data_IF_206688930279
#
_entry.id   IF_206688930279
#
_cell.length_a   1.000
_cell.length_b   1.000
_cell.length_c   1.000
_cell.angle_alpha   90.00
_cell.angle_beta   90.00
_cell.angle_gamma   90.00
#
_symmetry.space_group_name_H-M   'P 1'
#
loop_
_entity.id
_entity.type
_entity.pdbx_description
1 polymer ?
#
# COMPACT_ATOMS: atom_id res chain seq x y z
N UNK A 1 24.25 5.22 25.72
CA UNK A 1 25.08 4.33 26.19
C UNK A 1 24.46 3.32 27.14
N UNK A 2 24.82 1.74 26.20
CA UNK A 2 24.35 0.43 27.25
C UNK A 2 25.04 -0.40 26.16
N UNK A 3 26.13 -1.19 26.99
CA UNK A 3 26.73 -2.37 26.31
C UNK A 3 26.23 -3.31 26.71
N UNK A 4 25.86 -4.46 26.02
CA UNK A 4 25.44 -5.61 26.26
C UNK A 4 24.96 -6.33 24.33
N UNK A 5 25.61 -7.35 23.81
CA UNK A 5 25.76 -7.79 22.78
C UNK A 5 25.95 -6.88 21.83
N UNK A 6 27.12 -7.23 21.17
CA UNK A 6 28.29 -6.85 20.18
C UNK A 6 27.77 -7.89 19.25
N UNK A 7 26.52 -7.39 18.25
CA UNK A 7 26.27 -8.00 17.09
C UNK A 7 26.28 -6.63 16.36
N UNK A 8 27.04 -6.67 15.20
CA UNK A 8 27.26 -5.71 14.17
C UNK A 8 26.29 -5.27 13.38
N UNK A 9 25.03 -5.18 13.36
CA UNK A 9 23.64 -4.64 12.98
C UNK A 9 24.04 -3.95 12.04
N UNK A 10 23.20 -4.95 10.54
CA UNK A 10 22.90 -4.34 9.23
C UNK A 10 21.64 -3.25 9.02
N UNK A 11 21.64 -2.18 8.18
CA UNK A 11 20.26 -1.51 8.09
C UNK A 11 19.14 -2.29 7.05
N UNK A 12 18.33 -2.73 7.24
CA UNK A 12 17.06 -2.82 6.21
C UNK A 12 16.28 -1.64 6.29
N UNK A 13 16.07 -1.52 4.82
CA UNK A 13 15.19 0.03 4.83
C UNK A 13 13.98 -1.08 3.65
N UNK A 14 12.93 -0.82 4.23
CA UNK A 14 11.24 -1.57 3.54
C UNK A 14 10.46 -0.31 3.39
N UNK A 15 10.53 -0.37 1.67
CA UNK A 15 9.83 0.75 1.13
C UNK A 15 8.45 0.07 1.17
N UNK A 16 7.28 1.18 1.52
CA UNK A 16 6.00 0.40 1.70
C UNK A 16 5.45 0.49 0.14
N UNK A 17 4.23 -1.02 -0.06
CA UNK A 17 3.89 -0.89 -1.29
C UNK A 17 3.02 0.60 -1.83
N UNK A 18 3.65 1.35 -2.43
CA UNK A 18 3.02 2.10 -3.03
C UNK A 18 4.00 2.69 -4.55
N UNK A 19 3.11 2.97 -5.40
CA UNK A 19 4.37 2.82 -7.16
C UNK A 19 5.00 3.99 -6.71
N UNK A 20 6.49 3.83 -7.20
CA UNK A 20 7.61 4.24 -6.78
C UNK A 20 7.71 5.72 -7.12
N UNK A 21 7.48 6.49 -5.56
CA UNK A 21 7.52 7.96 -6.30
C UNK A 21 9.00 8.62 -5.70
N UNK A 22 9.90 9.20 -6.70
CA UNK A 22 11.36 10.09 -6.75
C UNK A 22 11.03 10.85 -5.13
N UNK A 23 11.29 11.01 -3.98
CA UNK A 23 10.57 11.91 -3.21
C UNK A 23 11.76 11.28 -1.91
N UNK A 24 11.26 9.94 -1.49
CA UNK A 24 11.91 9.29 -0.52
C UNK A 24 12.96 7.93 -0.54
N UNK A 25 13.78 8.01 -1.93
CA UNK A 25 14.71 7.25 -1.67
C UNK A 25 15.74 7.19 -0.80
N UNK A 26 15.22 6.54 -0.04
CA UNK A 26 16.15 6.12 1.28
C UNK A 26 17.90 5.73 0.97
N UNK A 27 18.22 5.09 -0.18
CA UNK A 27 19.42 4.96 -0.94
C UNK A 27 19.99 5.95 -1.00
N UNK A 28 19.12 7.57 -1.26
CA UNK A 28 20.38 8.62 -1.77
C UNK A 28 20.92 9.47 -0.23
N UNK A 29 19.78 9.30 0.86
CA UNK A 29 20.18 9.45 2.05
C UNK A 29 21.14 8.94 2.63
N UNK A 30 21.08 7.55 2.13
CA UNK A 30 22.84 6.50 2.89
C UNK A 30 23.70 7.46 2.13
N UNK A 31 23.41 7.79 0.63
CA UNK A 31 25.13 8.06 0.08
C UNK A 31 25.08 9.12 0.56
N UNK A 32 24.17 10.40 0.81
CA UNK A 32 24.48 11.68 1.46
C UNK A 32 25.30 11.52 3.01
N UNK A 33 24.77 10.50 3.43
CA UNK A 33 25.41 10.38 4.66
C UNK A 33 26.52 9.59 4.34
N UNK A 34 27.31 8.88 4.07
CA UNK A 34 28.26 8.61 3.53
C UNK A 34 29.11 9.13 2.66
N UNK A 35 28.79 10.18 1.95
CA UNK A 35 29.71 11.51 1.64
C UNK A 35 29.99 12.31 2.98
N UNK A 36 29.32 12.63 3.51
CA UNK A 36 29.78 13.41 5.01
C UNK A 36 31.00 12.41 5.87
N UNK A 37 30.71 11.14 5.45
CA UNK A 37 31.85 10.46 6.56
C UNK A 37 32.92 9.90 6.03
N UNK A 38 33.16 10.66 4.59
CA UNK A 38 34.26 9.77 3.54
C UNK A 38 34.11 8.36 3.06
N UNK A 39 32.71 7.90 3.14
CA UNK A 39 32.82 6.65 2.16
C UNK A 39 32.22 7.52 1.02
N UNK A 40 33.20 7.32 -0.09
CA UNK A 40 32.36 7.69 -1.53
C UNK A 40 33.16 6.65 -2.54
N UNK A 41 32.37 6.39 -3.93
CA UNK A 41 32.93 6.05 -5.02
C UNK A 41 34.62 6.07 -5.41
N UNK A 42 34.67 7.34 -4.92
CA UNK A 42 35.90 7.81 -5.29
C UNK A 42 36.85 7.38 -4.50
N UNK A 43 36.61 7.28 -3.02
CA UNK A 43 37.52 6.36 -2.13
C UNK A 43 37.33 5.25 -1.82
N UNK A 44 36.55 3.94 -3.02
CA UNK A 44 36.39 3.37 -2.86
C UNK A 44 35.84 2.17 -2.05
N UNK A 45 35.48 2.93 -1.14
CA UNK A 45 34.99 1.99 0.20
C UNK A 45 33.48 2.34 0.27
N UNK A 46 32.67 2.49 -0.95
CA UNK A 46 31.05 2.93 -0.94
C UNK A 46 30.79 2.73 -2.45
N UNK A 47 30.19 0.95 -2.08
CA UNK A 47 29.88 -0.12 -2.90
C UNK A 47 28.04 -0.22 -3.12
N UNK A 48 27.28 0.70 -4.31
CA UNK A 48 26.50 0.15 -4.56
C UNK A 48 25.41 -1.26 -5.68
N UNK A 49 24.97 -2.13 -5.31
CA UNK A 49 24.59 -3.23 -6.41
C UNK A 49 23.35 -3.13 -6.09
N UNK A 50 22.68 -3.15 -7.20
CA UNK A 50 21.54 -3.23 -7.49
C UNK A 50 21.17 -4.53 -7.51
N UNK A 51 20.31 -5.61 -7.09
CA UNK A 51 20.10 -6.93 -7.48
C UNK A 51 19.03 -7.33 -8.50
N UNK A 52 19.38 -8.14 -9.67
CA UNK A 52 18.56 -8.55 -10.46
C UNK A 52 19.45 -9.79 -10.99
N UNK A 53 18.69 -10.37 -11.66
CA UNK A 53 19.34 -11.61 -12.50
C UNK A 53 21.23 -11.86 -12.66
N UNK A 54 21.49 -12.47 -11.66
CA UNK A 54 23.21 -12.54 -12.19
C UNK A 54 23.88 -11.51 -11.65
N UNK A 55 23.23 -10.64 -10.33
CA UNK A 55 24.02 -9.76 -10.15
C UNK A 55 24.21 -10.53 -8.48
N UNK A 56 24.35 -11.67 -7.82
CA UNK A 56 24.27 -12.21 -6.76
C UNK A 56 25.70 -12.70 -6.62
N UNK A 57 26.51 -12.77 -7.39
CA UNK A 57 27.81 -13.25 -7.24
C UNK A 57 28.94 -11.98 -7.11
N UNK A 58 28.28 -11.18 -7.56
CA UNK A 58 29.03 -9.43 -7.59
C UNK A 58 28.66 -8.87 -6.16
N UNK A 59 27.58 -9.30 -5.49
CA UNK A 59 27.31 -8.84 -4.43
C UNK A 59 27.99 -9.39 -3.04
N UNK A 60 28.09 -11.09 -3.46
CA UNK A 60 28.82 -11.62 -3.16
C UNK A 60 30.32 -11.53 -2.27
N UNK A 61 30.80 -10.78 -3.57
CA UNK A 61 32.05 -10.83 -3.89
C UNK A 61 32.23 -9.14 -3.42
N UNK A 62 32.02 -8.09 -3.41
CA UNK A 62 31.55 -6.71 -2.61
C UNK A 62 31.23 -6.75 -1.31
N UNK A 63 30.75 -7.87 -0.62
CA UNK A 63 30.62 -8.06 0.63
C UNK A 63 31.65 -8.80 1.51
N UNK A 64 32.28 -9.58 1.04
CA UNK A 64 33.58 -10.08 1.18
C UNK A 64 34.67 -9.23 1.17
N UNK A 65 34.40 -8.46 0.11
CA UNK A 65 35.90 -7.15 0.12
C UNK A 65 35.63 -6.45 1.19
N UNK A 66 34.50 -5.74 1.47
CA UNK A 66 33.99 -5.04 2.32
C UNK A 66 33.77 -5.27 3.79
N UNK A 67 33.73 -6.39 4.03
CA UNK A 67 34.34 -6.69 5.59
C UNK A 67 35.19 -7.20 5.85
N UNK A 68 36.16 -7.35 4.95
CA UNK A 68 37.86 -7.23 5.21
C UNK A 68 38.54 -5.68 5.43
N UNK A 69 38.00 -5.02 4.55
CA UNK A 69 38.54 -3.26 4.64
C UNK A 69 37.98 -2.33 4.98
N UNK A 70 36.02 -2.79 6.00
CA UNK A 70 35.66 -1.67 6.54
C UNK A 70 34.65 -0.79 5.56
N UNK A 71 34.28 -1.77 4.48
CA UNK A 71 33.36 -0.79 3.22
C UNK A 71 32.18 -0.45 3.56
N UNK A 72 31.17 0.61 3.24
CA UNK A 72 30.07 0.24 3.19
C UNK A 72 29.27 -0.31 1.67
N UNK A 73 28.38 -0.90 1.73
CA UNK A 73 27.70 -2.03 0.82
C UNK A 73 25.96 -1.61 1.03
N UNK A 74 25.73 -1.19 -0.32
CA UNK A 74 23.99 -0.75 -0.65
C UNK A 74 23.66 -2.22 -1.09
N UNK A 75 23.09 -2.99 -1.02
CA UNK A 75 22.19 -3.86 -1.82
C UNK A 75 20.85 -3.45 -1.98
N UNK A 76 19.94 -3.21 -3.26
CA UNK A 76 19.03 -2.89 -3.63
C UNK A 76 17.84 -3.81 -3.90
N UNK A 77 16.62 -3.71 -4.03
CA UNK A 77 15.77 -4.81 -4.42
C UNK A 77 16.28 -6.45 -4.22
N UNK A 78 16.66 -6.26 -2.81
CA UNK A 78 16.92 -8.01 -2.60
C UNK A 78 15.56 -8.60 -2.86
N UNK A 79 14.22 -8.72 -3.09
CA UNK A 79 13.16 -8.65 -3.06
C UNK A 79 13.03 -9.91 -4.19
N UNK A 80 14.06 -9.30 -5.27
CA UNK A 80 13.59 -9.60 -6.10
C UNK A 80 14.53 -11.16 -6.71
N UNK A 81 15.78 -11.52 -5.91
CA UNK A 81 16.48 -12.68 -5.67
C UNK A 81 16.32 -13.51 -4.55
N UNK A 82 14.91 -13.94 -4.50
CA UNK A 82 14.32 -14.66 -3.50
C UNK A 82 15.39 -16.26 -2.96
N UNK A 83 16.00 -16.64 -4.07
CA UNK A 83 16.65 -17.93 -3.94
C UNK A 83 17.75 -17.80 -3.30
N UNK A 84 18.05 -16.22 -3.51
CA UNK A 84 19.65 -16.23 -3.05
C UNK A 84 19.39 -15.66 -1.44
N UNK A 85 18.48 -14.98 -1.37
CA UNK A 85 18.51 -14.47 0.16
C UNK A 85 18.65 -15.28 1.23
N UNK A 86 18.72 -17.01 1.38
CA UNK A 86 19.20 -17.90 2.41
C UNK A 86 20.66 -17.54 2.09
N UNK A 87 20.98 -17.93 1.13
CA UNK A 87 22.94 -17.53 1.09
C UNK A 87 23.29 -16.68 1.43
N UNK A 88 22.72 -15.34 1.42
CA UNK A 88 22.90 -13.65 1.91
C UNK A 88 22.63 -13.70 3.67
N UNK A 89 21.71 -14.62 3.99
CA UNK A 89 21.88 -14.63 4.97
C UNK A 89 22.84 -14.90 6.22
N UNK A 90 23.12 -16.20 5.26
CA UNK A 90 24.53 -16.99 6.34
C UNK A 90 25.55 -16.44 5.98
N UNK A 91 26.01 -15.61 5.17
CA UNK A 91 27.01 -14.86 4.64
C UNK A 91 27.18 -13.42 5.83
N UNK A 92 25.93 -13.02 5.55
CA UNK A 92 26.05 -11.77 6.95
C UNK A 92 26.21 -12.20 8.48
N UNK A 93 25.62 -13.27 8.37
CA UNK A 93 26.04 -14.20 10.06
C UNK A 93 27.38 -14.31 9.79
N UNK A 94 27.66 -14.83 8.78
CA UNK A 94 29.29 -15.26 9.10
C UNK A 94 30.35 -13.79 8.89
N UNK A 95 29.91 -12.89 8.70
CA UNK A 95 30.34 -11.02 8.51
C UNK A 95 30.37 -10.68 9.75
N UNK A 96 29.13 -10.95 10.83
CA UNK A 96 28.84 -10.35 11.90
C UNK A 96 30.03 -10.29 12.70
N UNK A 97 30.44 -11.76 12.77
CA UNK A 97 31.28 -12.20 13.94
C UNK A 97 32.53 -11.60 14.10
N UNK A 98 33.47 -11.91 11.99
CA UNK A 98 35.02 -11.42 12.39
C UNK A 98 35.06 -9.72 11.24
N UNK A 99 34.09 -9.05 10.42
CA UNK A 99 34.64 -7.90 10.27
C UNK A 99 35.07 -7.33 10.53
N UNK A 100 35.81 -6.03 9.68
CA UNK A 100 36.46 -4.58 10.04
C UNK A 100 35.25 -4.11 11.05
N UNK A 101 35.37 -3.08 12.11
CA UNK A 101 34.64 -2.38 12.71
C UNK A 101 33.43 -1.11 12.07
N UNK A 102 34.35 -0.78 10.94
CA UNK A 102 33.63 0.12 9.76
C UNK A 102 32.46 -0.54 8.92
N UNK A 103 32.50 -1.74 8.81
CA UNK A 103 31.75 -2.77 8.00
C UNK A 103 30.43 -2.31 8.01
N UNK A 104 29.62 -1.69 7.41
CA UNK A 104 28.22 -1.70 7.19
C UNK A 104 27.68 -1.99 5.72
N UNK A 105 26.55 -2.65 5.55
CA UNK A 105 25.93 -3.01 4.71
C UNK A 105 24.14 -2.51 4.96
N UNK A 106 23.87 -2.00 3.80
CA UNK A 106 22.47 -1.32 3.85
C UNK A 106 21.51 -2.31 2.92
N UNK A 107 20.29 -2.85 2.79
CA UNK A 107 19.43 -3.84 2.18
C UNK A 107 18.33 -2.65 1.53
N UNK A 108 17.97 -2.40 0.73
CA UNK A 108 16.48 -2.16 0.34
C UNK A 108 15.64 -2.86 -0.38
N UNK A 109 14.50 -3.55 0.40
CA UNK A 109 13.45 -4.05 0.13
C UNK A 109 12.09 -3.96 -0.04
N UNK A 110 11.38 -4.39 -1.37
CA UNK A 110 9.80 -4.05 -0.78
C UNK A 110 9.00 -4.79 0.43
N UNK A 111 8.15 -4.64 0.86
CA UNK A 111 7.62 -5.16 1.96
C UNK A 111 6.80 -6.45 0.90
N UNK A 112 6.53 -7.26 1.65
CA UNK A 112 5.40 -8.75 0.91
C UNK A 112 4.07 -8.22 0.70
N UNK A 113 3.56 -8.48 -0.20
CA UNK A 113 2.01 -7.97 -0.34
C UNK A 113 1.19 -8.78 0.60
N UNK A 114 1.75 -9.94 1.71
CA UNK A 114 1.11 -10.30 2.94
C UNK A 114 2.21 -11.38 3.46
N UNK A 115 1.42 -11.47 4.95
CA UNK A 115 2.36 -12.08 5.76
C UNK A 115 2.73 -13.59 4.93
N UNK A 116 2.17 -14.28 4.29
CA UNK A 116 3.10 -15.29 3.93
C UNK A 116 3.15 -15.66 2.40
N UNK A 117 3.36 -14.39 2.19
CA UNK A 117 4.29 -13.98 0.93
C UNK A 117 5.76 -13.46 1.12
N UNK A 118 5.77 -13.46 2.88
CA UNK A 118 7.20 -13.11 3.17
C UNK A 118 8.50 -13.60 2.27
N UNK A 119 9.05 -12.84 1.86
CA UNK A 119 10.47 -13.07 1.30
C UNK A 119 11.57 -13.52 1.92
N UNK A 120 11.71 -12.51 2.69
CA UNK A 120 13.08 -11.94 3.54
C UNK A 120 13.04 -12.96 4.62
N UNK A 121 14.55 -13.89 5.29
CA UNK A 121 15.06 -14.42 6.07
C UNK A 121 14.65 -13.91 7.42
N UNK A 122 13.89 -14.31 8.00
CA UNK A 122 13.99 -13.92 9.83
C UNK A 122 14.95 -13.39 10.19
N UNK A 123 15.94 -14.56 10.25
CA UNK A 123 17.18 -13.88 10.90
C UNK A 123 18.38 -12.54 9.95
N UNK A 124 18.09 -12.31 8.82
CA UNK A 124 18.24 -10.88 8.37
C UNK A 124 17.33 -9.82 8.60
N UNK A 125 15.95 -10.28 8.97
CA UNK A 125 15.52 -9.30 9.95
C UNK A 125 15.55 -9.06 11.68
N UNK A 126 15.51 -10.35 12.04
CA UNK A 126 15.99 -10.33 13.85
C UNK A 126 17.22 -9.37 14.01
N UNK A 127 18.06 -9.44 13.01
CA UNK A 127 19.66 -8.45 13.09
C UNK A 127 19.91 -7.75 12.41
N UNK A 128 18.75 -7.10 12.02
CA UNK A 128 19.05 -5.74 11.36
C UNK A 128 18.12 -4.78 12.47
N UNK A 129 18.69 -3.18 12.16
CA UNK A 129 17.98 -2.08 12.30
C UNK A 129 16.97 -2.18 11.27
N UNK A 130 15.97 -2.00 11.22
CA UNK A 130 14.85 -2.14 10.30
C UNK A 130 14.08 -0.36 10.24
N UNK A 131 14.24 0.29 8.65
CA UNK A 131 14.12 1.72 8.78
C UNK A 131 12.74 1.94 7.40
N UNK A 132 11.80 2.00 8.13
CA UNK A 132 10.57 2.21 7.22
C UNK A 132 10.62 3.55 7.16
N UNK A 133 10.21 4.24 5.92
CA UNK A 133 10.38 5.43 4.64
C UNK A 133 8.92 5.43 4.74
N UNK A 134 8.05 6.01 5.31
CA UNK A 134 6.53 6.26 5.28
C UNK A 134 6.80 7.86 4.70
N UNK A 135 5.79 7.51 3.32
CA UNK A 135 5.78 8.85 3.03
C UNK A 135 4.86 9.71 3.83
N UNK A 136 4.57 11.29 4.34
CA UNK A 136 4.16 11.83 4.96
C UNK A 136 2.67 11.75 4.53
N UNK A 137 1.97 11.23 5.34
CA UNK A 137 0.01 10.93 5.11
C UNK A 137 -0.85 12.38 5.37
N UNK A 138 -1.63 11.89 4.92
CA UNK A 138 -2.86 13.31 5.05
C UNK A 138 -2.83 14.35 3.72
N UNK A 139 -3.71 15.65 4.02
CA UNK A 139 -4.14 16.15 2.98
C UNK A 139 -2.81 17.36 2.82
N UNK A 140 -2.59 17.90 4.55
CA UNK A 140 -1.49 18.46 4.48
C UNK A 140 -0.09 18.39 3.65
N UNK A 141 0.90 17.24 3.87
CA UNK A 141 1.70 16.68 3.53
C UNK A 141 1.84 16.23 1.80
N UNK A 142 0.88 15.63 2.00
CA UNK A 142 0.39 15.28 0.36
C UNK A 142 0.62 17.01 -1.09
N UNK A 143 -0.03 17.96 -0.24
CA UNK A 143 -0.12 19.05 -1.14
C UNK A 143 1.17 19.89 -1.01
N UNK A 144 1.69 20.00 -0.30
CA UNK A 144 3.08 20.36 0.09
C UNK A 144 3.78 19.53 -0.95
N UNK A 145 4.03 17.89 -0.88
CA UNK A 145 4.60 16.84 -1.86
C UNK A 145 4.09 17.49 -3.46
N UNK A 146 3.02 17.60 -3.75
CA UNK A 146 2.38 17.75 -4.80
C UNK A 146 3.22 19.40 -5.68
N UNK A 147 3.11 20.41 -5.01
CA UNK A 147 3.76 21.62 -5.06
C UNK A 147 5.36 21.13 -5.13
N UNK A 148 6.31 20.79 -4.47
CA UNK A 148 7.64 20.62 -4.56
C UNK A 148 7.86 19.93 -6.21
N UNK A 149 7.63 19.57 -6.48
CA UNK A 149 7.27 19.06 -8.10
C UNK A 149 7.77 20.19 -8.99
N UNK A 150 7.14 21.67 -8.36
CA UNK A 150 7.40 22.70 -9.29
C UNK A 150 8.07 23.87 -8.77
N UNK A 151 8.68 24.91 -9.60
CA UNK A 151 9.35 25.65 -8.95
C UNK A 151 9.22 26.96 -9.41
N UNK A 152 9.66 28.16 -8.81
CA UNK A 152 9.48 29.58 -8.99
C UNK A 152 8.98 29.77 -10.67
N UNK A 153 10.27 29.62 -11.21
CA UNK A 153 10.23 28.99 -12.81
C UNK A 153 9.28 28.80 -13.76
N UNK A 154 8.73 27.64 -12.60
CA UNK A 154 7.23 26.61 -13.41
C UNK A 154 5.72 27.62 -13.46
N UNK A 155 5.64 28.64 -12.06
CA UNK A 155 4.85 29.19 -12.26
C UNK A 155 4.80 30.76 -12.70
N UNK A 156 6.00 31.49 -13.10
CA UNK A 156 6.10 32.56 -14.20
C UNK A 156 6.27 31.51 -15.59
N UNK A 157 6.21 30.52 -16.10
CA UNK A 157 6.47 29.97 -17.40
C UNK A 157 5.03 30.82 -18.35
N UNK A 158 3.80 30.94 -17.62
CA UNK A 158 2.85 31.05 -18.65
C UNK A 158 2.56 32.87 -18.61
N UNK A 159 2.18 33.16 -19.92
CA UNK A 159 2.00 34.59 -20.02
C UNK A 159 0.80 34.79 -19.01
N UNK A 160 -0.41 34.17 -19.33
CA UNK A 160 -1.34 33.80 -18.17
C UNK A 160 -1.02 33.71 -17.09
N UNK A 161 -1.11 34.19 -15.84
CA UNK A 161 -0.34 33.81 -14.97
C UNK A 161 -1.57 33.51 -13.61
N UNK A 162 -2.67 34.30 -13.88
CA UNK A 162 -3.09 34.11 -12.78
C UNK A 162 -3.92 32.48 -13.11
N UNK A 163 -4.76 32.34 -14.40
CA UNK A 163 -5.21 31.07 -15.01
C UNK A 163 -4.07 30.10 -14.80
N UNK A 164 -3.03 30.30 -15.06
CA UNK A 164 -1.96 29.08 -15.15
C UNK A 164 -1.90 28.70 -13.39
N UNK A 165 -1.48 29.46 -12.50
CA UNK A 165 -1.43 28.98 -10.90
C UNK A 165 -2.75 28.76 -10.53
N UNK A 166 -3.62 29.30 -10.64
CA UNK A 166 -5.25 28.65 -9.77
C UNK A 166 -5.41 27.46 -10.45
N UNK A 167 -5.33 26.74 -11.90
CA UNK A 167 -5.44 26.07 -12.04
C UNK A 167 -4.14 25.00 -12.00
N UNK A 168 -2.96 25.28 -11.39
CA UNK A 168 -1.82 24.32 -10.97
C UNK A 168 -2.43 24.14 -9.91
N UNK A 169 -3.19 25.31 -9.08
CA UNK A 169 -2.65 25.02 -7.35
C UNK A 169 -4.43 23.74 -7.29
N UNK A 170 -5.06 24.03 -7.88
CA UNK A 170 -6.23 22.99 -8.04
C UNK A 170 -5.93 21.89 -8.77
N UNK A 171 -5.17 21.69 -9.73
CA UNK A 171 -4.18 20.18 -9.81
C UNK A 171 -3.39 19.81 -9.34
N UNK A 172 -2.67 20.62 -8.05
CA UNK A 172 -2.15 19.91 -6.79
C UNK A 172 -3.04 18.88 -6.22
N UNK A 173 -4.10 19.89 -5.62
CA UNK A 173 -4.78 19.84 -4.96
C UNK A 173 -5.96 18.50 -5.08
N UNK A 174 -6.33 18.34 -6.54
CA UNK A 174 -6.60 17.39 -6.80
C UNK A 174 -5.72 16.10 -7.00
N UNK A 175 -4.45 16.05 -7.69
CA UNK A 175 -3.70 14.74 -7.20
C UNK A 175 -3.23 14.98 -6.06
N UNK A 176 -3.59 15.58 -4.85
CA UNK A 176 -3.36 15.25 -3.32
C UNK A 176 -4.56 14.11 -2.93
N UNK A 177 -5.84 15.00 -3.56
CA UNK A 177 -7.26 14.58 -3.63
C UNK A 177 -6.89 12.60 -3.90
N UNK A 178 -7.07 12.49 -4.83
CA UNK A 178 -6.69 11.34 -5.83
C UNK A 178 -5.91 10.30 -4.92
N UNK A 179 -5.00 10.42 -4.86
CA UNK A 179 -3.71 9.79 -4.33
C UNK A 179 -3.96 9.31 -2.63
N UNK A 180 -4.60 10.32 -1.92
CA UNK A 180 -4.80 10.07 -0.54
C UNK A 180 -6.50 9.54 -0.30
N UNK A 181 -7.14 9.49 -1.07
CA UNK A 181 -8.71 8.71 -1.20
C UNK A 181 -8.45 7.41 -1.09
N UNK A 182 -7.45 6.54 -1.41
CA UNK A 182 -7.43 5.18 -1.27
C UNK A 182 -7.30 4.62 0.13
N UNK A 183 -7.42 5.36 0.73
CA UNK A 183 -7.36 5.31 2.92
C UNK A 183 -8.61 4.70 2.98
N UNK A 184 -9.61 5.34 2.32
CA UNK A 184 -11.21 5.17 2.29
C UNK A 184 -11.30 3.57 1.86
N UNK A 185 -10.83 3.02 1.27
CA UNK A 185 -11.07 2.00 0.11
C UNK A 185 -12.15 1.77 -0.46
N UNK A 186 -13.06 1.25 -0.54
CA UNK A 186 -13.94 1.24 -1.37
C UNK A 186 -14.83 2.33 -1.59
N UNK A 187 -15.15 3.31 -0.48
CA UNK A 187 -15.97 4.30 -0.20
C UNK A 187 -15.04 5.33 -1.45
N UNK A 188 -13.53 5.32 -1.00
CA UNK A 188 -12.49 6.28 -1.33
C UNK A 188 -12.61 5.91 -3.29
N UNK A 189 -11.97 4.29 -3.31
CA UNK A 189 -11.94 4.11 -4.60
C UNK A 189 -12.80 2.48 -4.70
N UNK A 190 -13.01 1.99 -5.70
CA UNK A 190 -13.39 0.70 -6.12
C UNK A 190 -11.95 -0.29 -6.27
N UNK A 191 -10.87 -0.18 -7.05
CA UNK A 191 -9.80 -0.49 -7.09
C UNK A 191 -8.79 0.84 -6.77
N UNK A 192 -7.39 0.06 -6.23
CA UNK A 192 -6.32 1.01 -6.26
C UNK A 192 -5.84 1.55 -7.73
N UNK A 193 -5.79 2.48 -7.96
CA UNK A 193 -4.83 3.05 -9.23
C UNK A 193 -3.54 3.10 -8.68
N UNK A 194 -2.32 2.94 -9.67
CA UNK A 194 -1.10 3.69 -9.04
C UNK A 194 -0.76 4.77 -9.98
N UNK A 195 -1.73 6.28 -9.35
CA UNK A 195 -1.78 7.55 -9.71
C UNK A 195 0.04 7.83 -9.21
N UNK A 196 0.73 8.65 -9.97
CA UNK A 196 1.82 8.96 -10.22
C UNK A 196 2.13 10.81 -10.15
N UNK A 197 3.15 11.08 -9.71
CA UNK A 197 3.80 12.43 -9.82
C UNK A 197 3.53 13.19 -11.04
N UNK A 198 4.09 11.60 -12.09
CA UNK A 198 4.50 11.86 -13.37
C UNK A 198 2.94 12.43 -14.11
N UNK A 199 1.96 11.94 -13.74
CA UNK A 199 0.43 12.31 -14.04
C UNK A 199 0.15 13.98 -14.09
N UNK A 200 0.79 14.29 -12.61
CA UNK A 200 0.57 15.64 -12.19
C UNK A 200 1.40 16.60 -13.22
N UNK A 201 2.45 16.41 -13.13
CA UNK A 201 3.93 17.35 -13.78
C UNK A 201 3.39 17.40 -15.41
N UNK A 202 3.08 16.31 -16.22
CA UNK A 202 2.47 16.51 -17.47
C UNK A 202 1.61 16.55 -17.71
N UNK A 203 0.49 16.97 -16.65
CA UNK A 203 -1.10 17.28 -16.50
C UNK A 203 -0.49 19.11 -16.59
N UNK A 204 0.37 19.46 -15.68
CA UNK A 204 0.68 20.91 -15.73
C UNK A 204 1.87 21.51 -17.14
N UNK A 205 2.29 20.43 -17.97
CA UNK A 205 2.68 21.07 -19.18
C UNK A 205 1.99 20.98 -20.36
N UNK A 206 0.97 20.39 -19.79
CA UNK A 206 -0.54 20.35 -20.42
C UNK A 206 -1.45 21.88 -20.67
N UNK A 207 -1.39 21.94 -19.77
CA UNK A 207 -1.81 23.00 -18.93
C UNK A 207 -1.68 24.20 -19.27
N UNK A 208 -0.38 24.25 -19.47
CA UNK A 208 1.37 25.12 -20.49
C UNK A 208 0.26 25.29 -21.25
N UNK A 209 0.68 24.67 -22.72
CA UNK A 209 0.62 24.35 -23.66
C UNK A 209 -0.74 24.83 -24.42
N UNK A 210 -2.33 24.42 -23.53
CA UNK A 210 -3.19 24.22 -23.75
C UNK A 210 -3.83 26.14 -23.77
N UNK A 211 -3.10 27.23 -22.84
CA UNK A 211 -3.30 28.10 -22.19
C UNK A 211 -2.68 28.84 -23.35
N UNK A 212 -1.62 29.03 -23.26
CA UNK A 212 -0.65 29.49 -24.56
C UNK A 212 -1.13 29.55 -26.26
N UNK A 213 -1.73 28.27 -26.38
CA UNK A 213 -2.72 28.12 -27.65
C UNK A 213 -4.13 28.66 -27.84
N UNK A 214 -4.37 29.32 -26.83
CA UNK A 214 -5.96 29.44 -26.70
C UNK A 214 -6.01 30.62 -25.99
N UNK A 215 -7.25 31.70 -26.92
CA UNK A 215 -7.24 33.05 -26.14
C UNK A 215 -8.10 32.83 -24.91
N UNK A 216 -8.98 31.90 -24.82
CA UNK A 216 -9.93 31.78 -23.92
C UNK A 216 -9.30 30.55 -22.99
N UNK A 217 -9.60 29.83 -21.62
CA UNK A 217 -9.36 29.00 -20.91
C UNK A 217 -10.44 27.42 -21.67
N UNK A 218 -10.04 26.71 -21.97
CA UNK A 218 -10.60 25.68 -22.68
C UNK A 218 -10.92 24.64 -21.53
N UNK A 219 -12.00 25.05 -21.03
CA UNK A 219 -11.98 24.62 -19.55
C UNK A 219 -12.62 22.57 -19.69
N UNK A 220 -13.36 22.59 -20.68
CA UNK A 220 -13.34 21.12 -20.89
C UNK A 220 -12.71 20.18 -21.41
N UNK A 221 -11.61 20.74 -22.53
CA UNK A 221 -10.55 19.89 -23.38
C UNK A 221 -9.75 19.73 -21.79
N UNK A 222 -9.07 21.04 -21.00
CA UNK A 222 -8.62 20.68 -19.47
C UNK A 222 -9.14 19.09 -18.67
N UNK A 223 -10.50 19.25 -19.04
CA UNK A 223 -10.95 18.22 -17.65
C UNK A 223 -11.13 17.14 -18.54
N UNK A 224 -11.15 16.97 -19.23
CA UNK A 224 -10.85 15.63 -20.93
C UNK A 224 -9.70 14.94 -20.77
N UNK A 225 -9.05 15.90 -20.69
CA UNK A 225 -7.36 15.62 -20.87
C UNK A 225 -7.35 14.89 -19.42
N UNK A 226 -7.20 15.71 -18.44
CA UNK A 226 -6.57 15.54 -17.23
C UNK A 226 -7.52 14.05 -16.79
N UNK A 227 -8.89 14.00 -16.78
CA UNK A 227 -9.70 12.97 -16.18
C UNK A 227 -9.92 11.43 -17.09
N UNK A 228 -9.58 11.89 -18.52
CA UNK A 228 -9.96 10.76 -18.91
C UNK A 228 -8.37 10.09 -19.64
N UNK A 229 -7.46 10.62 -20.23
CA UNK A 229 -6.07 10.74 -20.41
C UNK A 229 -5.18 10.56 -19.20
N UNK A 230 -4.99 11.40 -18.63
CA UNK A 230 -3.93 11.65 -18.02
C UNK A 230 -3.82 10.74 -16.77
N UNK A 231 -5.20 10.94 -15.62
CA UNK A 231 -5.75 10.06 -14.56
C UNK A 231 -6.51 8.98 -14.66
N UNK A 232 -7.34 9.51 -16.31
CA UNK A 232 -8.40 8.37 -16.40
C UNK A 232 -7.48 7.03 -17.46
N UNK A 233 -6.16 7.41 -17.81
CA UNK A 233 -6.03 6.00 -19.30
C UNK A 233 -5.48 5.03 -17.30
N UNK A 234 -5.28 5.43 -16.00
CA UNK A 234 -5.13 4.44 -15.05
C UNK A 234 -6.11 3.63 -14.88
N UNK A 235 -7.72 4.26 -14.73
CA UNK A 235 -8.92 4.02 -14.15
C UNK A 235 -9.26 3.08 -14.95
N UNK A 236 -9.75 2.10 -14.30
CA UNK A 236 -10.55 1.06 -15.28
C UNK A 236 -11.63 0.38 -14.96
N UNK A 237 -12.31 1.08 -13.64
CA UNK A 237 -13.64 0.95 -13.39
C UNK A 237 -14.12 2.26 -13.87
N UNK A 238 -15.58 2.27 -14.35
CA UNK A 238 -16.50 3.34 -15.11
C UNK A 238 -17.24 4.05 -13.93
N UNK A 239 -17.35 3.40 -12.58
CA UNK A 239 -17.89 4.48 -11.39
C UNK A 239 -16.58 5.14 -11.11
N UNK A 240 -15.13 4.59 -11.01
CA UNK A 240 -14.38 5.72 -10.28
C UNK A 240 -13.90 6.86 -11.78
N UNK A 241 -14.08 5.97 -12.84
CA UNK A 241 -14.02 6.74 -13.81
C UNK A 241 -15.35 8.35 -13.85
N UNK A 242 -16.03 8.03 -14.15
CA UNK A 242 -17.06 8.91 -13.10
C UNK A 242 -17.06 10.23 -12.26
N UNK A 243 -16.52 9.28 -10.85
CA UNK A 243 -16.08 9.86 -9.69
C UNK A 243 -14.71 11.04 -9.69
N UNK A 244 -13.70 10.37 -10.89
CA UNK A 244 -12.91 11.05 -11.12
C UNK A 244 -12.88 12.46 -12.12
N UNK A 245 -14.01 12.42 -13.08
CA UNK A 245 -14.36 13.47 -13.82
C UNK A 245 -14.86 14.67 -12.76
N UNK A 246 -15.98 14.09 -12.33
CA UNK A 246 -17.02 14.68 -11.33
C UNK A 246 -15.95 15.56 -10.13
N UNK A 247 -14.91 15.17 -10.09
CA UNK A 247 -13.34 16.04 -9.38
C UNK A 247 -12.92 17.15 -9.83
N UNK A 248 -12.98 16.89 -11.18
CA UNK A 248 -12.37 17.93 -12.20
C UNK A 248 -13.76 18.26 -12.44
N UNK A 249 -14.94 18.46 -12.72
CA UNK A 249 -15.83 19.58 -13.21
C UNK A 249 -15.82 20.32 -11.89
N UNK A 250 -15.83 20.02 -10.40
CA UNK A 250 -16.19 20.86 -9.67
C UNK A 250 -14.96 21.58 -9.40
N UNK A 251 -13.42 21.27 -9.62
CA UNK A 251 -12.20 22.02 -9.47
C UNK A 251 -11.95 23.18 -10.36
N UNK A 252 -12.18 22.69 -11.61
CA UNK A 252 -11.99 23.18 -12.84
C UNK A 252 -12.90 24.15 -13.19
N UNK A 253 -13.44 24.89 -13.35
CA UNK A 253 -14.35 25.65 -13.71
C UNK A 253 -14.33 27.09 -13.84
N UNK A 254 -14.96 27.72 -14.73
CA UNK A 254 -15.02 29.29 -14.84
C UNK A 254 -14.96 30.20 -13.88
N UNK A 255 -15.66 29.72 -12.75
CA UNK A 255 -15.82 30.21 -11.52
C UNK A 255 -14.67 30.76 -10.79
N UNK A 256 -13.60 29.73 -10.67
CA UNK A 256 -12.36 29.54 -10.20
C UNK A 256 -11.92 30.69 -9.91
N UNK A 257 -11.84 31.60 -11.14
CA UNK A 257 -11.26 32.80 -11.38
C UNK A 257 -12.11 33.84 -10.68
N UNK A 258 -13.12 33.87 -10.21
CA UNK A 258 -14.03 34.58 -9.52
C UNK A 258 -13.55 34.73 -7.68
N UNK A 259 -13.00 34.28 -7.90
CA UNK A 259 -12.40 33.94 -5.90
C UNK A 259 -13.71 33.40 -5.36
N UNK A 260 -14.31 32.98 -5.59
CA UNK A 260 -15.56 32.53 -4.92
C UNK A 260 -15.35 30.67 -4.74
N UNK A 261 -14.66 30.13 -5.12
CA UNK A 261 -14.34 28.88 -5.37
C UNK A 261 -13.86 28.10 -3.88
N UNK A 262 -14.19 27.11 -2.85
CA UNK A 262 -13.53 26.87 -2.13
C UNK A 262 -13.33 24.77 -2.33
N UNK A 263 -11.76 24.69 -2.27
CA UNK A 263 -11.50 23.56 -3.12
C UNK A 263 -12.10 22.42 -2.00
N UNK A 264 -12.25 22.47 -0.87
CA UNK A 264 -13.01 22.12 0.35
C UNK A 264 -13.91 23.18 1.78
N UNK A 265 -14.42 22.45 1.87
CA UNK A 265 -14.81 23.36 3.48
C UNK A 265 -13.85 24.16 4.24
N UNK A 266 -13.97 25.12 3.96
CA UNK A 266 -12.83 25.66 4.93
C UNK A 266 -11.91 26.07 4.31
N UNK A 267 -11.66 25.82 2.47
CA UNK A 267 -10.28 25.92 2.39
C UNK A 267 -10.30 26.59 1.04
N UNK A 268 -10.48 27.26 0.70
CA UNK A 268 -10.21 28.71 -0.67
C UNK A 268 -9.51 28.11 -1.50
N UNK A 269 -9.91 28.82 -2.58
CA UNK A 269 -8.94 28.74 -3.75
C UNK A 269 -7.72 29.89 -3.72
N UNK A 270 -6.61 29.60 -3.29
CA UNK A 270 -5.76 31.09 -3.28
C UNK A 270 -5.59 31.31 -4.84
N UNK A 271 -5.33 33.07 -4.12
CA UNK A 271 -5.21 34.12 -5.42
C UNK A 271 -3.65 33.66 -6.06
N UNK A 272 -3.06 34.18 -7.04
CA UNK A 272 -1.87 34.63 -7.66
C UNK A 272 -1.01 35.07 -6.72
N UNK A 273 -0.13 33.74 -6.35
CA UNK A 273 1.18 34.30 -4.95
C UNK A 273 2.24 33.46 -5.59
N UNK A 274 3.60 33.46 -5.10
CA UNK A 274 4.77 33.22 -5.60
C UNK A 274 4.78 31.67 -4.50
N UNK A 275 5.64 30.41 -5.31
CA UNK A 275 5.93 29.44 -4.64
C UNK A 275 6.12 29.34 -3.64
N UNK A 276 6.64 30.52 -2.39
CA UNK A 276 6.73 30.43 -1.18
C UNK A 276 5.25 30.70 -0.46
N UNK A 277 4.48 31.67 -0.99
CA UNK A 277 3.47 32.11 -0.45
C UNK A 277 2.34 31.01 -0.64
N UNK A 278 2.29 30.28 -1.60
CA UNK A 278 1.58 28.88 -1.78
C UNK A 278 1.95 27.96 -0.54
N UNK A 279 3.13 27.64 0.12
CA UNK A 279 3.18 26.88 1.15
C UNK A 279 2.94 27.64 1.98
N UNK A 280 3.10 29.05 2.38
CA UNK A 280 2.78 29.57 3.36
C UNK A 280 1.32 29.62 3.59
N UNK A 281 0.69 29.25 2.42
CA UNK A 281 -0.93 29.42 2.48
C UNK A 281 -1.84 28.05 2.62
N UNK A 282 -0.86 27.14 2.67
CA UNK A 282 -1.34 25.96 3.38
C UNK A 282 -1.40 25.40 4.52
N UNK A 283 -0.02 25.70 4.98
CA UNK A 283 -0.01 25.89 6.45
C UNK A 283 -0.48 27.04 7.27
N UNK A 284 -1.27 27.96 6.98
CA UNK A 284 -2.09 28.79 7.61
C UNK A 284 -3.58 28.69 7.28
N UNK A 285 -4.02 28.42 6.22
CA UNK A 285 -5.72 27.88 5.47
C UNK A 285 -5.97 26.54 5.47
N UNK A 286 -5.16 25.39 5.26
CA UNK A 286 -5.57 23.90 5.40
C UNK A 286 -6.43 23.59 7.01
N UNK A 287 -7.50 23.47 6.88
CA UNK A 287 -8.46 23.03 7.77
C UNK A 287 -7.35 21.59 8.21
N UNK A 288 -7.67 21.38 9.71
CA UNK A 288 -7.29 20.23 9.79
C UNK A 288 -8.23 18.94 9.26
N UNK A 289 -7.13 17.89 9.34
CA UNK A 289 -7.42 16.76 8.42
C UNK A 289 -8.92 16.09 8.61
N UNK A 290 -9.59 15.65 7.75
CA UNK A 290 -10.79 15.72 7.73
C UNK A 290 -11.45 14.50 6.31
N UNK A 291 -12.69 13.66 6.19
CA UNK A 291 -13.03 13.30 5.13
C UNK A 291 -13.70 14.56 4.11
N UNK A 292 -13.49 15.83 4.90
CA UNK A 292 -14.30 17.15 3.62
C UNK A 292 -13.10 17.41 2.91
N UNK A 293 -12.23 17.30 3.32
CA UNK A 293 -10.85 17.36 2.09
C UNK A 293 -11.02 16.62 0.90
N UNK A 294 -11.19 15.40 1.33
CA UNK A 294 -11.54 14.61 0.15
C UNK A 294 -12.99 14.55 -0.69
N UNK A 295 -13.33 15.88 -0.20
CA UNK A 295 -14.80 15.22 -0.75
C UNK A 295 -15.79 13.89 -0.01
N UNK A 296 -15.32 13.44 1.01
CA UNK A 296 -16.53 12.69 1.40
C UNK A 296 -16.99 13.14 2.67
N UNK A 297 -17.91 12.61 3.03
CA UNK A 297 -19.07 12.78 4.75
C UNK A 297 -18.16 11.86 5.69
N UNK A 298 -18.49 12.74 6.89
CA UNK A 298 -17.66 12.86 7.97
C UNK A 298 -17.50 11.01 8.27
N UNK A 299 -18.79 10.09 8.09
CA UNK A 299 -18.87 9.16 8.45
C UNK A 299 -17.75 8.15 7.75
N UNK A 300 -17.21 8.31 6.61
CA UNK A 300 -15.85 7.94 5.92
C UNK A 300 -14.98 7.49 7.56
N UNK A 301 -14.58 8.64 8.10
CA UNK A 301 -13.56 8.37 8.82
C UNK A 301 -13.63 7.29 10.03
N UNK A 302 -15.48 7.24 10.72
CA UNK A 302 -15.73 5.82 11.10
C UNK A 302 -15.37 4.27 10.81
N UNK A 303 -15.59 4.39 9.28
CA UNK A 303 -14.91 3.47 8.52
C UNK A 303 -13.52 3.19 8.86
N UNK A 304 -12.98 3.54 8.05
CA UNK A 304 -11.39 3.74 8.22
C UNK A 304 -10.97 3.69 9.94
N UNK A 305 -10.90 4.35 10.43
CA UNK A 305 -10.59 4.45 12.16
C UNK A 305 -11.30 2.72 12.54
N UNK A 306 -12.33 2.22 12.47
CA UNK A 306 -12.66 1.16 12.95
C UNK A 306 -12.02 -0.61 12.25
N UNK A 307 -11.53 -0.34 10.74
CA UNK A 307 -10.63 -1.01 10.29
C UNK A 307 -9.07 -1.05 10.65
N UNK A 308 -8.31 0.42 10.87
CA UNK A 308 -7.25 0.52 11.13
C UNK A 308 -7.15 -0.17 12.72
N UNK A 309 -8.29 0.06 13.50
CA UNK A 309 -8.48 -0.44 15.09
C UNK A 309 -8.41 -2.00 14.87
N UNK A 310 -9.59 -2.44 13.97
CA UNK A 310 -9.34 -3.62 13.79
C UNK A 310 -7.92 -4.25 13.33
N UNK A 311 -7.28 -3.74 12.14
CA UNK A 311 -5.98 -4.30 11.85
C UNK A 311 -4.91 -4.63 13.33
N UNK A 312 -5.08 -3.28 14.23
CA UNK A 312 -4.08 -3.28 15.13
C UNK A 312 -4.50 -3.70 16.24
N UNK A 313 -5.80 -4.56 16.34
CA UNK A 313 -6.21 -6.00 17.54
C UNK A 313 -5.70 -6.80 17.06
N UNK A 314 -5.56 -7.33 15.95
CA UNK A 314 -4.87 -8.29 14.86
C UNK A 314 -3.92 -8.45 15.07
N UNK A 315 -2.76 -7.20 15.07
CA UNK A 315 -1.18 -7.57 15.07
C UNK A 315 -1.53 -7.43 16.68
N UNK A 316 -1.65 -7.25 17.53
CA UNK A 316 -1.59 -7.48 19.15
C UNK A 316 -1.78 -8.79 19.47
N UNK A 317 -2.78 -8.94 18.87
CA UNK A 317 -3.22 -11.00 19.04
C UNK A 317 -2.29 -11.65 18.51
N UNK A 318 -1.67 -11.06 17.59
CA UNK A 318 -0.65 -12.30 16.85
C UNK A 318 0.59 -12.30 17.61
N UNK A 319 0.60 -10.85 18.47
CA UNK A 319 2.13 -10.94 19.00
C UNK A 319 1.47 -11.49 20.67
N UNK A 320 0.58 -11.82 21.02
CA UNK A 320 0.78 -12.55 22.20
C UNK A 320 1.08 -14.05 22.24
N UNK A 321 1.68 -14.24 23.06
CA UNK A 321 2.61 -16.06 23.92
C UNK A 321 1.45 -16.47 23.85
N UNK A 322 1.53 -17.59 22.85
CA UNK A 322 0.78 -19.15 22.57
C UNK A 322 1.14 -19.99 23.63
N UNK A 323 1.08 -19.55 24.52
CA UNK A 323 1.92 -20.98 25.85
C UNK A 323 1.21 -20.34 27.05
N UNK A 324 0.29 -19.24 26.78
CA UNK A 324 -0.23 -18.39 27.92
C UNK A 324 -1.64 -19.22 28.41
N UNK A 325 -1.77 -20.14 27.98
CA UNK A 325 -3.20 -21.15 28.29
C UNK A 325 -2.50 -22.49 29.30
N UNK A 326 -1.78 -22.43 30.01
CA UNK A 326 -1.56 -23.38 31.04
C UNK A 326 -1.50 -22.53 32.27
N UNK A 327 -2.54 -21.37 32.72
CA UNK A 327 -2.76 -20.82 34.00
C UNK A 327 -4.30 -21.77 34.30
N UNK A 328 -4.55 -22.41 35.18
CA UNK A 328 -5.26 -22.74 36.02
C UNK A 328 -6.65 -22.34 36.04
N UNK A 329 -7.22 -22.16 34.90
CA UNK A 329 -8.42 -21.76 34.84
C UNK A 329 -9.03 -22.57 33.54
N UNK A 330 -10.10 -23.25 34.15
CA UNK A 330 -10.56 -24.53 33.34
C UNK A 330 -11.73 -24.10 32.08
N UNK A 331 -10.85 -23.80 30.79
CA UNK A 331 -11.65 -22.96 29.64
C UNK A 331 -11.59 -23.98 28.91
N UNK A 332 -12.36 -24.09 28.23
CA UNK A 332 -12.55 -25.45 27.00
C UNK A 332 -10.82 -25.22 26.20
N UNK A 333 -10.50 -26.08 25.66
CA UNK A 333 -9.35 -26.64 24.90
C UNK A 333 -9.69 -25.51 23.49
N UNK A 334 -8.55 -25.29 22.79
CA UNK A 334 -8.69 -25.01 21.63
C UNK A 334 -9.60 -25.83 20.49
N UNK A 335 -9.12 -27.50 20.99
CA UNK A 335 -9.65 -28.25 19.60
C UNK A 335 -11.49 -28.22 20.69
N UNK A 336 -11.37 -28.12 21.80
CA UNK A 336 -13.20 -28.23 21.78
C UNK A 336 -13.90 -27.09 21.22
N UNK A 337 -13.14 -26.00 21.84
CA UNK A 337 -13.90 -24.71 20.64
C UNK A 337 -14.13 -25.05 19.24
N UNK A 338 -12.88 -25.58 18.71
CA UNK A 338 -13.33 -25.98 17.01
C UNK A 338 -13.93 -26.55 17.02
N UNK A 339 -14.22 -28.17 17.92
CA UNK A 339 -15.36 -29.05 17.79
C UNK A 339 -16.78 -28.53 18.06
N UNK A 340 -17.28 -27.70 19.06
CA UNK A 340 -18.27 -26.86 19.16
C UNK A 340 -18.41 -26.13 18.21
N UNK A 341 -17.98 -25.52 17.89
CA UNK A 341 -18.42 -24.48 16.69
C UNK A 341 -18.62 -25.07 15.37
N UNK A 342 -17.67 -26.17 14.74
CA UNK A 342 -18.03 -26.99 13.67
C UNK A 342 -19.21 -27.75 14.09
N UNK A 343 -19.94 -28.31 15.12
CA UNK A 343 -21.27 -29.02 15.63
C UNK A 343 -22.11 -28.07 15.41
N UNK A 344 -22.11 -26.95 15.95
CA UNK A 344 -22.74 -25.68 15.73
C UNK A 344 -23.41 -25.47 14.26
N UNK A 345 -22.04 -25.21 13.43
CA UNK A 345 -21.92 -25.16 12.15
C UNK A 345 -22.80 -26.16 10.83
N UNK A 346 -22.45 -27.67 11.51
CA UNK A 346 -23.43 -28.24 10.55
C UNK A 346 -24.48 -28.62 10.95
N UNK A 347 -25.31 -27.95 11.71
CA UNK A 347 -25.95 -28.18 12.40
C UNK A 347 -27.12 -26.79 11.55
N UNK A 348 -26.67 -25.99 11.56
CA UNK A 348 -26.89 -24.67 10.76
C UNK A 348 -26.76 -24.96 9.13
N UNK A 349 -25.99 -25.44 8.53
CA UNK A 349 -26.07 -26.20 7.28
C UNK A 349 -27.24 -26.67 6.84
N UNK A 350 -28.03 -26.40 6.01
CA UNK A 350 -29.21 -26.75 5.46
C UNK A 350 -29.14 -27.96 5.14
N UNK A 351 -30.17 -28.94 4.78
CA UNK A 351 -30.05 -30.34 3.54
C UNK A 351 -30.32 -29.82 2.00
N UNK A 352 -29.58 -30.47 1.44
CA UNK A 352 -30.14 -29.84 -0.18
C UNK A 352 -31.34 -29.79 -0.71
N UNK A 353 -31.88 -28.93 -1.42
CA UNK A 353 -32.80 -28.87 -2.06
C UNK A 353 -33.39 -30.24 -2.93
N UNK A 354 -34.32 -30.27 -2.51
CA UNK A 354 -35.29 -31.56 -3.68
C UNK A 354 -35.19 -30.92 -5.20
N UNK A 355 -34.69 -31.07 -6.05
CA UNK A 355 -34.43 -30.73 -7.16
C UNK A 355 -35.85 -31.25 -8.18
N UNK A 356 -35.50 -32.80 -8.08
CA UNK A 356 -37.20 -33.32 -8.83
C UNK A 356 -38.28 -32.69 -8.31
N UNK A 357 -38.42 -32.77 -7.11
CA UNK A 357 -39.98 -32.76 -6.30
C UNK A 357 -40.02 -31.35 -6.45
N UNK A 358 -39.00 -29.84 -6.91
CA UNK A 358 -39.09 -28.36 -6.88
C UNK A 358 -39.59 -28.45 -8.49
N UNK A 359 -39.20 -29.14 -9.53
CA UNK A 359 -39.46 -29.14 -10.74
C UNK A 359 -40.90 -29.90 -10.81
N UNK A 360 -41.27 -30.59 -10.03
CA UNK A 360 -42.68 -31.84 -10.27
C UNK A 360 -43.64 -30.88 -9.74
N UNK A 361 -43.63 -29.34 -8.76
CA UNK A 361 -44.53 -28.16 -8.41
C UNK A 361 -44.37 -27.09 -9.18
N UNK A 362 -43.31 -27.49 -10.84
CA UNK A 362 -43.29 -25.91 -11.50
C UNK A 362 -44.91 -26.23 -12.74
N UNK A 363 -46.23 -25.43 -12.41
CA UNK A 363 -46.92 -25.79 -13.88
C UNK A 363 -46.27 -24.95 -15.08
N UNK A 364 -45.76 -23.58 -14.63
CA UNK A 364 -45.11 -22.82 -16.15
C UNK A 364 -43.72 -22.57 -16.02
N UNK A 365 -42.82 -23.42 -17.09
CA UNK A 365 -41.35 -22.42 -16.83
C UNK A 365 -41.20 -21.50 -17.78
N UNK A 366 -40.84 -20.76 -16.64
CA UNK A 366 -40.66 -19.16 -17.52
C UNK A 366 -39.13 -19.22 -16.89
N UNK A 367 -38.16 -18.50 -17.59
CA UNK A 367 -37.08 -18.17 -17.58
C UNK A 367 -36.96 -17.84 -15.94
N UNK A 368 -37.41 -17.39 -15.15
CA UNK A 368 -36.97 -16.72 -13.76
C UNK A 368 -37.11 -18.65 -12.97
N UNK A 369 -37.95 -19.09 -13.17
CA UNK A 369 -37.93 -20.64 -12.69
C UNK A 369 -36.93 -21.22 -13.39
N UNK A 370 -36.13 -21.02 -14.33
CA UNK A 370 -35.26 -22.36 -14.81
C UNK A 370 -33.54 -21.76 -14.03
N UNK A 371 -33.67 -20.13 -14.25
CA UNK A 371 -32.67 -19.90 -12.80
C UNK A 371 -32.33 -20.36 -11.74
N UNK A 372 -33.95 -20.24 -10.53
CA UNK A 372 -33.78 -20.37 -9.69
C UNK A 372 -33.50 -22.21 -9.52
N UNK A 373 -34.13 -22.75 -9.94
CA UNK A 373 -33.10 -24.48 -10.13
C UNK A 373 -32.17 -24.50 -9.90
N UNK A 374 -31.27 -23.94 -11.51
CA UNK A 374 -29.93 -23.75 -11.69
C UNK A 374 -28.99 -23.65 -10.10
N UNK A 375 -29.51 -22.86 -9.62
CA UNK A 375 -29.01 -21.39 -8.62
C UNK A 375 -29.43 -22.80 -7.11
N UNK A 376 -30.69 -23.67 -7.43
CA UNK A 376 -30.75 -24.55 -6.63
C UNK A 376 -29.76 -25.56 -6.31
N UNK A 377 -29.22 -26.40 -7.41
CA UNK A 377 -28.28 -27.17 -8.13
C UNK A 377 -27.12 -26.56 -7.84
N UNK A 378 -26.88 -25.18 -7.74
CA UNK A 378 -25.55 -24.78 -7.44
C UNK A 378 -25.38 -24.79 -6.20
N UNK A 379 -26.43 -24.37 -5.20
CA UNK A 379 -26.12 -24.59 -3.74
C UNK A 379 -26.14 -25.89 -3.29
N UNK A 380 -27.09 -27.06 -3.57
CA UNK A 380 -26.58 -28.20 -3.45
C UNK A 380 -24.99 -28.23 -3.71
N UNK A 381 -24.81 -27.85 -4.60
CA UNK A 381 -23.08 -28.61 -4.99
C UNK A 381 -22.19 -27.75 -3.73
N UNK A 382 -22.31 -26.26 -3.63
CA UNK A 382 -21.95 -25.90 -2.38
C UNK A 382 -22.00 -26.47 -0.94
N UNK A 383 -23.55 -26.78 -0.71
CA UNK A 383 -23.68 -27.52 0.32
C UNK A 383 -23.25 -28.86 0.55
N UNK A 384 -22.90 -29.58 -0.40
CA UNK A 384 -22.65 -30.61 -0.24
C UNK A 384 -21.15 -30.56 -0.13
N UNK A 385 -19.80 -29.46 -0.83
CA UNK A 385 -18.70 -29.70 -0.34
C UNK A 385 -18.57 -28.77 0.70
N UNK A 386 -19.24 -28.18 1.63
CA UNK A 386 -19.50 -27.72 2.92
C UNK A 386 -19.64 -28.68 4.17
N UNK A 387 -20.21 -29.80 4.05
CA UNK A 387 -20.55 -30.64 4.32
C UNK A 387 -19.58 -31.42 4.57
N UNK A 388 -18.87 -32.25 3.60
CA UNK A 388 -18.16 -32.73 3.40
C UNK A 388 -16.74 -32.36 4.11
N UNK A 389 -16.34 -30.70 3.77
CA UNK A 389 -15.24 -30.43 4.22
C UNK A 389 -14.97 -30.14 5.54
N UNK A 390 -16.36 -29.97 6.70
CA UNK A 390 -16.85 -30.11 7.92
C UNK A 390 -16.40 -31.36 8.49
N UNK A 391 -17.08 -32.52 7.89
CA UNK A 391 -16.64 -33.42 8.02
C UNK A 391 -15.65 -34.46 8.46
N UNK A 392 -14.65 -34.00 6.79
CA UNK A 392 -13.21 -34.73 6.89
C UNK A 392 -12.46 -34.08 8.19
N UNK A 393 -13.00 -32.39 8.64
CA UNK A 393 -12.46 -31.75 9.51
C UNK A 393 -12.55 -32.35 10.83
N UNK A 394 -13.79 -32.87 11.32
CA UNK A 394 -14.32 -33.10 12.30
C UNK A 394 -13.21 -34.91 12.52
N UNK A 395 -13.48 -35.35 11.83
CA UNK A 395 -12.61 -36.83 11.47
C UNK A 395 -11.37 -36.18 11.70
N UNK A 396 -10.47 -35.38 11.13
CA UNK A 396 -9.27 -35.07 10.93
C UNK A 396 -9.06 -34.80 12.90
N UNK A 397 -9.91 -34.31 13.36
CA UNK A 397 -9.25 -33.72 15.01
C UNK A 397 -10.10 -35.06 15.78
N UNK A 398 -10.84 -36.15 15.02
CA UNK A 398 -10.36 -37.63 15.88
C UNK A 398 -9.53 -37.80 15.69
N UNK A 399 -8.93 -37.98 14.48
CA UNK A 399 -7.74 -38.88 14.24
C UNK A 399 -6.20 -37.94 14.85
N UNK A 400 -6.34 -36.71 15.07
CA UNK A 400 -4.95 -36.47 15.57
C UNK A 400 -4.74 -36.96 17.34
N UNK A 401 -5.97 -37.19 17.95
CA UNK A 401 -5.73 -37.40 19.13
C UNK A 401 -4.84 -38.69 18.80
N UNK A 402 -4.76 -38.99 17.80
CA UNK A 402 -3.78 -40.74 17.39
C UNK A 402 -3.36 -39.95 16.29
N UNK A 403 -1.81 -39.41 16.46
CA UNK A 403 -0.73 -38.86 15.42
C UNK A 403 -0.88 -38.99 14.17
N UNK A 404 -0.58 -37.82 13.05
CA UNK A 404 0.00 -38.17 11.97
C UNK A 404 -1.05 -37.67 10.50
N UNK A 405 -1.64 -36.06 9.91
CA UNK A 405 -1.63 -36.42 8.91
C UNK A 405 -1.12 -34.67 8.40
N UNK A 406 -0.62 -34.20 7.64
CA UNK A 406 0.02 -33.18 7.26
C UNK A 406 -0.18 -31.87 6.45
N UNK A 407 -1.32 -32.63 6.16
CA UNK A 407 -2.25 -31.88 5.24
C UNK A 407 -3.54 -31.24 5.81
N UNK A 408 -3.78 -31.66 7.04
CA UNK A 408 -4.76 -31.03 7.78
C UNK A 408 -4.57 -29.57 8.76
N UNK A 409 -3.37 -29.52 8.95
CA UNK A 409 -3.01 -28.45 9.39
C UNK A 409 -3.02 -27.10 9.17
N UNK A 410 -2.94 -27.09 8.06
CA UNK A 410 -3.44 -26.03 7.00
C UNK A 410 -4.84 -25.16 6.72
N UNK A 411 -5.48 -26.41 7.49
CA UNK A 411 -6.95 -25.64 7.56
C UNK A 411 -7.15 -24.85 8.62
N UNK A 412 -6.34 -25.72 10.20
CA UNK A 412 -6.45 -25.24 11.42
C UNK A 412 -5.83 -24.30 11.38
N UNK A 413 -5.17 -23.67 10.79
CA UNK A 413 -4.08 -22.27 11.08
C UNK A 413 -4.71 -21.13 10.40
N UNK A 414 -5.67 -21.23 9.31
CA UNK A 414 -6.01 -20.44 8.26
C UNK A 414 -7.58 -19.55 9.84
N UNK A 415 -8.13 -20.24 10.50
CA UNK A 415 -9.60 -20.11 11.19
C UNK A 415 -8.90 -19.56 12.70
#
# INVERSE_FOLDING_TARGET
MGEGCGGRRFLVDTKQHRPSHVGSNNDNSVLIVGKKLGYTFNNRNFHNVSLGQGQEAVAEATLDLAAKRGHWVVLQNIHLVAKWLSSLEKKLEEHSESSHPDFRVFISAEPAPSPEGHLIPQGILERSIKITSEPPAGMHASLHKALDNFTQDTLEMCSRETEFKSILFALCYFHAVVAERRKFGPQGWNRSYPFSTGDLTISVNVLYNLLEANAKVPYDDLRYLFGEIMYGGHITDDWDRRLCRAYLEEFIKPEMLGGELSLAPGFPLPGNMDYSGYHQYIDAQLPPESPYLYGLHPNAEVGFLTQTSEKLFRTVLELQPRDSQAGDGAGATREEKVKALLEEILERVTDEFNIPELIARVEERTPYVVVTLQECERMNVLTREMQRSLRELDLGLRWDGLAHAGDLRASLDRV
#
